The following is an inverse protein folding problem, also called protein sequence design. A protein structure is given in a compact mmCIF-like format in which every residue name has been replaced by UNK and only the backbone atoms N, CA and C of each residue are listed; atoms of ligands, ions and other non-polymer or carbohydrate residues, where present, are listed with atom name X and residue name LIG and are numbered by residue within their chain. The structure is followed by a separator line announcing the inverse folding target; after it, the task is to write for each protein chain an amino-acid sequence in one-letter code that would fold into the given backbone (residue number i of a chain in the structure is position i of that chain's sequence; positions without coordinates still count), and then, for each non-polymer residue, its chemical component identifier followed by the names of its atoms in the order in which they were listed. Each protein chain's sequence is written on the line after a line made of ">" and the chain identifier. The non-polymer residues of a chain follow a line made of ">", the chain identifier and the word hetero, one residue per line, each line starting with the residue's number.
data_IF_529860957812
#
_entry.id   IF_529860957812
#
_cell.length_a   1.000
_cell.length_b   1.000
_cell.length_c   1.000
_cell.angle_alpha   90.00
_cell.angle_beta   90.00
_cell.angle_gamma   90.00
#
_symmetry.space_group_name_H-M   'P 1'
#
loop_
_entity.id
_entity.type
_entity.pdbx_description
1 polymer ?
#
# COMPACT_ATOMS: atom_id res chain seq x y z
N UNK A 1 -21.59 -20.23 -0.78
CA UNK A 1 -22.55 -18.82 -1.03
C UNK A 1 -22.93 -18.25 -0.02
N UNK A 2 -24.00 -18.53 0.78
CA UNK A 2 -24.17 -17.87 1.94
C UNK A 2 -23.02 -17.15 2.44
N UNK A 3 -22.09 -17.36 2.78
CA UNK A 3 -21.41 -16.03 3.22
C UNK A 3 -21.19 -15.14 2.86
N UNK A 4 -20.77 -15.66 1.67
CA UNK A 4 -20.41 -14.00 0.28
C UNK A 4 -21.57 -13.32 0.13
N UNK A 5 -23.04 -13.89 0.61
CA UNK A 5 -24.55 -12.82 0.94
C UNK A 5 -23.97 -12.08 1.49
N UNK A 6 -23.51 -12.58 3.18
CA UNK A 6 -23.84 -12.28 4.27
C UNK A 6 -22.50 -10.70 4.19
N UNK A 7 -21.49 -11.39 3.91
CA UNK A 7 -20.51 -10.32 3.47
C UNK A 7 -20.60 -8.91 2.49
N UNK A 8 -21.16 -9.23 1.67
CA UNK A 8 -21.77 -7.93 0.39
C UNK A 8 -23.11 -7.39 1.37
N UNK A 9 -23.43 -7.97 1.87
CA UNK A 9 -24.90 -7.32 3.06
C UNK A 9 -24.40 -6.67 4.05
N UNK A 10 -23.34 -6.70 4.84
CA UNK A 10 -22.82 -6.43 5.81
C UNK A 10 -21.56 -5.26 5.81
N UNK A 11 -21.01 -5.42 4.41
CA UNK A 11 -20.04 -4.47 3.94
C UNK A 11 -18.95 -4.26 5.54
N UNK A 12 -18.51 -5.46 5.89
CA UNK A 12 -17.64 -5.26 7.37
C UNK A 12 -16.37 -4.60 7.21
N UNK A 13 -16.13 -3.98 8.62
CA UNK A 13 -14.78 -3.48 8.11
C UNK A 13 -13.68 -3.84 8.67
N UNK A 14 -14.25 -5.46 9.36
CA UNK A 14 -13.44 -6.78 10.07
C UNK A 14 -13.96 -7.66 10.07
N UNK A 15 -13.30 -9.15 9.75
CA UNK A 15 -13.73 -9.97 10.01
C UNK A 15 -12.73 -11.01 11.06
N UNK A 16 -13.52 -11.47 12.16
CA UNK A 16 -12.63 -11.90 12.98
C UNK A 16 -13.05 -12.99 13.53
N UNK A 17 -12.06 -14.25 12.84
CA UNK A 17 -12.09 -15.86 12.75
C UNK A 17 -11.56 -16.41 14.10
N UNK A 18 -12.81 -16.99 14.85
CA UNK A 18 -12.34 -17.87 15.68
C UNK A 18 -11.92 -19.26 15.62
N UNK A 19 -11.11 -19.66 16.29
CA UNK A 19 -10.92 -21.41 16.19
C UNK A 19 -10.21 -22.04 15.09
N UNK A 20 -9.78 -22.86 15.46
CA UNK A 20 -8.29 -23.65 14.57
C UNK A 20 -8.65 -25.17 14.05
N UNK A 21 -8.39 -25.40 12.85
CA UNK A 21 -8.13 -26.85 12.84
C UNK A 21 -10.17 -27.29 11.83
N UNK A 22 -10.63 -26.12 11.08
CA UNK A 22 -11.55 -25.98 10.10
C UNK A 22 -11.63 -25.64 9.73
N UNK A 23 -11.92 -26.71 7.93
CA UNK A 23 -11.79 -25.88 7.05
C UNK A 23 -12.37 -24.78 6.19
N UNK A 24 -13.50 -24.81 6.94
CA UNK A 24 -14.54 -23.70 6.56
C UNK A 24 -13.75 -22.66 6.88
N UNK A 25 -13.17 -21.87 8.00
CA UNK A 25 -12.71 -21.26 8.16
C UNK A 25 -11.57 -20.52 7.51
N UNK A 26 -10.56 -21.43 6.92
CA UNK A 26 -9.11 -21.27 5.74
C UNK A 26 -10.34 -20.62 4.49
N UNK A 27 -11.43 -21.31 4.14
CA UNK A 27 -12.22 -20.62 2.91
C UNK A 27 -12.93 -19.28 3.22
N UNK A 28 -13.24 -18.87 4.57
CA UNK A 28 -13.50 -17.85 4.71
C UNK A 28 -12.76 -16.97 5.11
N UNK A 29 -11.28 -17.12 5.36
CA UNK A 29 -10.05 -16.02 5.61
C UNK A 29 -10.09 -16.06 3.61
N UNK A 30 -10.08 -16.96 2.83
CA UNK A 30 -9.20 -16.88 1.47
C UNK A 30 -10.08 -15.97 0.68
N UNK A 31 -11.67 -15.90 1.13
CA UNK A 31 -12.71 -15.45 0.48
C UNK A 31 -12.35 -13.70 0.48
N UNK A 32 -12.80 -13.91 1.70
CA UNK A 32 -12.61 -12.59 2.22
C UNK A 32 -11.47 -11.59 2.06
N UNK A 33 -10.41 -11.89 2.31
CA UNK A 33 -9.12 -11.53 1.88
C UNK A 33 -8.85 -11.35 0.39
N UNK A 34 -8.94 -12.17 -0.33
CA UNK A 34 -9.36 -11.68 -1.78
C UNK A 34 -10.05 -10.95 -2.25
N UNK A 35 -11.39 -10.71 -1.76
CA UNK A 35 -12.08 -8.86 -1.36
C UNK A 35 -11.46 -7.73 -1.03
N UNK A 36 -10.66 -8.17 -0.68
CA UNK A 36 -10.06 -6.61 0.29
C UNK A 36 -10.03 -6.42 1.61
N UNK A 37 -10.74 -7.72 2.35
CA UNK A 37 -11.21 -7.38 3.39
C UNK A 37 -10.18 -7.76 4.61
N UNK A 38 -9.63 -7.24 6.07
CA UNK A 38 -8.73 -7.36 6.73
C UNK A 38 -9.73 -8.55 7.31
N UNK A 39 -8.74 -9.45 7.84
CA UNK A 39 -9.03 -10.87 8.75
C UNK A 39 -8.34 -10.85 10.17
N UNK A 40 -8.83 -10.75 11.02
CA UNK A 40 -7.95 -11.31 12.36
C UNK A 40 -8.42 -12.83 12.60
N UNK A 41 -7.23 -13.51 12.96
CA UNK A 41 -7.35 -15.10 13.27
C UNK A 41 -7.05 -14.96 14.64
N UNK A 42 -7.70 -15.46 15.51
CA UNK A 42 -8.16 -16.29 16.17
C UNK A 42 -7.83 -17.96 17.11
N UNK A 43 -6.46 -18.94 17.34
CA UNK A 43 -6.00 -19.92 17.23
C UNK A 43 -6.50 -20.59 18.63
N UNK A 44 -6.43 -19.82 19.44
CA UNK A 44 -6.59 -20.19 20.74
C UNK A 44 -6.09 -21.96 21.31
N UNK A 45 -4.54 -21.40 20.88
CA UNK A 45 -3.94 -22.77 21.31
C UNK A 45 -3.70 -23.65 20.12
N UNK A 46 -4.59 -23.71 19.15
CA UNK A 46 -4.71 -24.33 18.09
C UNK A 46 -3.22 -24.67 17.42
N UNK A 47 -2.59 -23.77 17.61
CA UNK A 47 -1.64 -23.47 16.80
C UNK A 47 -0.01 -23.57 18.01
N UNK A 48 -0.30 -24.14 18.94
CA UNK A 48 0.98 -24.63 20.45
C UNK A 48 1.85 -25.92 19.50
N UNK A 49 2.94 -26.29 19.85
CA UNK A 49 3.83 -27.10 19.06
C UNK A 49 2.78 -28.32 20.11
N UNK A 50 3.19 -28.14 21.15
CA UNK A 50 2.68 -29.42 22.03
C UNK A 50 1.18 -30.18 21.36
N UNK A 51 0.53 -29.25 21.47
CA UNK A 51 -1.10 -29.43 20.81
C UNK A 51 -0.64 -30.29 19.44
N UNK A 52 -0.16 -29.13 18.70
CA UNK A 52 -0.46 -30.00 17.15
C UNK A 52 0.54 -31.08 16.49
N UNK A 53 1.37 -31.17 17.66
CA UNK A 53 2.07 -32.84 17.98
C UNK A 53 1.42 -34.06 18.57
N UNK A 54 0.90 -33.49 19.14
CA UNK A 54 -0.08 -34.54 20.01
C UNK A 54 -1.52 -34.99 19.25
N UNK A 55 -1.70 -34.28 18.17
CA UNK A 55 -2.96 -34.34 17.42
C UNK A 55 -2.18 -34.81 16.20
N UNK A 56 -1.12 -34.75 16.03
CA UNK A 56 -1.15 -35.32 14.65
C UNK A 56 -0.88 -35.98 14.00
N UNK A 57 -1.57 -37.38 14.69
CA UNK A 57 -1.72 -38.41 14.18
C UNK A 57 -3.52 -38.69 14.02
N UNK A 58 -4.17 -37.80 14.40
CA UNK A 58 -5.47 -37.73 14.11
C UNK A 58 -5.98 -36.66 12.76
N UNK A 59 -5.06 -35.44 12.92
CA UNK A 59 -5.70 -34.79 11.45
C UNK A 59 -5.03 -35.15 10.55
N UNK A 60 -5.82 -34.63 9.07
CA UNK A 60 -5.23 -34.72 8.07
C UNK A 60 -3.76 -33.79 7.83
N UNK A 61 -2.91 -34.03 7.16
CA UNK A 61 -1.91 -33.30 6.96
C UNK A 61 -2.30 -31.66 6.09
N UNK A 62 -3.64 -32.02 5.43
CA UNK A 62 -4.10 -30.96 4.58
C UNK A 62 -5.11 -30.54 5.69
N UNK A 63 -5.10 -30.36 7.01
CA UNK A 63 -6.12 -29.81 7.86
C UNK A 63 -4.87 -28.69 8.47
N UNK A 64 -3.72 -29.02 8.84
CA UNK A 64 -2.64 -28.81 8.90
C UNK A 64 -2.36 -27.24 8.00
N UNK A 65 -1.99 -27.56 6.71
CA UNK A 65 -1.70 -26.97 5.36
C UNK A 65 -2.68 -25.69 5.62
N UNK A 66 -3.81 -25.84 5.86
CA UNK A 66 -4.73 -25.30 5.61
C UNK A 66 -4.63 -24.01 6.60
N UNK A 67 -4.10 -24.55 8.04
CA UNK A 67 -4.42 -24.08 9.07
C UNK A 67 -3.06 -22.91 9.25
N UNK A 68 -1.79 -23.76 8.76
CA UNK A 68 -0.82 -22.82 8.25
C UNK A 68 -1.17 -21.23 7.63
N UNK A 69 -1.69 -22.04 6.02
CA UNK A 69 -1.74 -20.86 5.06
C UNK A 69 -2.86 -20.00 5.79
N UNK A 70 -3.92 -20.33 6.73
CA UNK A 70 -4.77 -19.12 7.05
C UNK A 70 -4.13 -18.35 7.86
N UNK A 71 -3.48 -18.83 9.11
CA UNK A 71 -2.10 -17.92 9.93
C UNK A 71 -1.66 -17.12 9.39
N UNK A 72 -0.64 -17.30 7.87
CA UNK A 72 0.17 -16.92 7.43
C UNK A 72 -0.65 -15.45 6.81
N UNK A 73 -1.73 -15.77 6.20
CA UNK A 73 -2.37 -14.78 5.18
C UNK A 73 -3.14 -14.33 5.60
N UNK A 74 -3.71 -14.14 7.40
CA UNK A 74 -4.36 -13.61 8.37
C UNK A 74 -4.01 -12.11 8.42
N UNK A 75 -4.57 -11.43 8.56
CA UNK A 75 -4.20 -9.84 8.30
C UNK A 75 -3.25 -9.36 9.85
N UNK A 76 -3.87 -9.98 10.90
CA UNK A 76 -3.21 -10.37 12.14
C UNK A 76 -3.46 -11.18 12.95
N UNK A 77 -2.96 -11.77 13.87
CA UNK A 77 -2.88 -12.84 14.81
C UNK A 77 -3.41 -12.51 16.15
N UNK A 78 -4.85 -12.87 17.00
CA UNK A 78 -4.71 -12.77 18.06
C UNK A 78 -4.36 -14.10 19.28
N UNK A 79 -3.55 -13.98 19.94
CA UNK A 79 -3.01 -15.32 20.85
C UNK A 79 -3.47 -14.75 21.99
N UNK A 80 -3.77 -15.92 22.82
CA UNK A 80 -4.31 -15.48 24.52
C UNK A 80 -2.65 -16.36 24.97
N UNK A 81 -2.18 -17.14 24.68
CA UNK A 81 -0.84 -17.98 25.05
C UNK A 81 0.37 -17.09 24.03
N UNK A 82 1.52 -16.70 25.47
CA UNK A 82 2.89 -16.15 24.72
C UNK A 82 3.62 -17.32 23.74
N UNK A 83 3.62 -18.65 24.13
CA UNK A 83 4.20 -19.53 23.63
C UNK A 83 3.69 -19.80 21.95
N UNK A 84 2.55 -19.87 22.19
CA UNK A 84 1.83 -20.13 20.88
C UNK A 84 1.82 -18.46 19.63
N UNK A 85 2.21 -17.40 20.17
CA UNK A 85 2.20 -16.36 19.62
C UNK A 85 3.64 -16.56 19.28
N UNK A 86 4.85 -16.59 19.73
CA UNK A 86 6.38 -17.06 19.75
C UNK A 86 6.28 -18.01 18.64
N UNK A 87 5.79 -19.02 18.63
CA UNK A 87 6.15 -20.40 17.43
C UNK A 87 5.48 -20.10 16.16
N UNK A 88 4.34 -18.80 15.82
CA UNK A 88 3.88 -18.47 14.93
C UNK A 88 4.81 -17.11 14.60
N UNK A 89 5.96 -16.26 15.19
CA UNK A 89 6.68 -15.70 14.56
C UNK A 89 7.52 -15.89 14.02
N UNK A 90 8.74 -16.98 15.39
CA UNK A 90 10.12 -18.32 14.79
C UNK A 90 9.08 -18.70 13.35
N UNK A 91 8.44 -19.41 13.36
CA UNK A 91 8.22 -20.40 12.16
C UNK A 91 7.59 -19.27 11.08
N UNK A 92 7.80 -18.09 11.21
CA UNK A 92 7.35 -16.96 9.67
C UNK A 92 5.98 -16.91 9.32
N UNK A 93 5.29 -17.81 9.84
CA UNK A 93 3.98 -17.72 9.63
C UNK A 93 3.05 -16.40 9.83
N UNK A 94 3.38 -15.57 10.39
CA UNK A 94 3.26 -13.62 10.85
C UNK A 94 3.83 -13.53 11.69
N UNK A 95 3.90 -12.07 11.30
CA UNK A 95 4.87 -11.34 12.25
C UNK A 95 3.80 -10.32 13.18
N UNK A 96 2.82 -10.12 12.66
CA UNK A 96 1.35 -9.19 13.33
C UNK A 96 0.82 -9.51 14.40
N UNK A 97 1.29 -10.40 15.23
CA UNK A 97 0.90 -11.16 16.33
C UNK A 97 0.36 -9.74 17.55
N UNK A 98 -0.56 -10.48 18.23
CA UNK A 98 -1.07 -9.50 19.20
C UNK A 98 -1.72 -10.48 20.16
N UNK A 99 -1.14 -10.30 21.80
CA UNK A 99 -1.35 -11.27 22.65
C UNK A 99 -2.40 -10.32 23.47
N UNK A 100 -3.36 -10.65 23.70
CA UNK A 100 -5.00 -10.34 24.12
C UNK A 100 -5.49 -11.94 25.05
N UNK A 101 -5.44 -11.32 26.52
CA UNK A 101 -5.84 -13.07 28.02
C UNK A 101 -6.93 -12.75 27.58
N UNK A 102 -7.65 -13.93 27.79
CA UNK A 102 -9.09 -14.05 27.93
C UNK A 102 -9.39 -13.97 29.38
N UNK A 103 -10.45 -13.08 30.06
CA UNK A 103 -11.35 -12.71 31.07
C UNK A 103 -10.90 -14.40 32.04
N UNK A 104 -11.10 -15.58 31.45
CA UNK A 104 -11.26 -16.44 32.13
C UNK A 104 -10.07 -17.01 32.79
N UNK A 105 -8.99 -16.70 32.14
CA UNK A 105 -7.73 -17.24 32.39
C UNK A 105 -7.04 -16.44 33.37
N UNK A 106 -7.53 -15.12 33.50
CA UNK A 106 -6.93 -14.12 34.65
C UNK A 106 -7.65 -13.30 35.66
N UNK A 107 -7.49 -13.71 36.93
CA UNK A 107 -8.42 -12.89 37.78
C UNK A 107 -8.37 -11.62 37.71
N UNK A 108 -7.49 -10.99 37.03
CA UNK A 108 -7.24 -9.16 36.86
C UNK A 108 -7.91 -9.00 35.67
N UNK A 109 -8.20 -9.63 34.68
CA UNK A 109 -8.69 -9.02 33.44
C UNK A 109 -10.24 -8.58 33.65
N UNK A 110 -10.66 -7.51 33.40
CA UNK A 110 -12.40 -7.46 33.34
C UNK A 110 -12.80 -7.77 31.62
N UNK A 111 -14.12 -7.91 31.61
CA UNK A 111 -14.52 -8.48 29.99
C UNK A 111 -14.39 -6.84 29.22
N UNK A 112 -14.79 -5.87 30.11
CA UNK A 112 -14.20 -4.36 29.46
C UNK A 112 -12.91 -3.98 28.62
N UNK A 113 -11.82 -4.87 30.38
CA UNK A 113 -10.50 -4.35 29.30
C UNK A 113 -9.90 -4.92 28.44
N UNK A 114 -11.00 -6.57 27.88
CA UNK A 114 -10.71 -7.30 26.82
C UNK A 114 -11.33 -7.14 25.77
N UNK A 115 -12.35 -6.24 25.35
CA UNK A 115 -13.14 -5.45 24.94
C UNK A 115 -12.07 -4.14 24.19
N UNK A 116 -11.66 -3.41 25.03
CA UNK A 116 -10.91 -2.38 24.74
C UNK A 116 -9.74 -3.12 23.88
N UNK A 117 -9.10 -3.99 24.53
CA UNK A 117 -7.89 -4.47 23.50
C UNK A 117 -8.16 -4.81 22.18
N UNK A 118 -9.29 -5.68 22.23
CA UNK A 118 -9.78 -6.01 20.64
C UNK A 118 -10.45 -4.94 20.19
N UNK A 119 -10.86 -4.18 20.75
CA UNK A 119 -10.79 -2.74 19.28
C UNK A 119 -9.88 -2.32 19.30
N UNK A 120 -8.81 -1.77 19.75
CA UNK A 120 -7.49 -1.46 19.53
C UNK A 120 -7.20 -2.32 18.73
N UNK A 121 -6.95 -3.47 18.84
CA UNK A 121 -6.16 -4.30 17.79
C UNK A 121 -6.78 -4.12 16.77
N UNK A 122 -8.48 -4.36 15.99
CA UNK A 122 -8.93 -3.88 15.52
C UNK A 122 -8.29 -2.47 14.39
N UNK A 123 -8.42 -1.30 15.58
CA UNK A 123 -8.13 -0.54 15.06
C UNK A 123 -6.84 -0.15 13.98
N UNK A 124 -5.93 -1.10 15.07
CA UNK A 124 -4.87 -1.07 14.47
C UNK A 124 -4.28 -2.14 13.24
N UNK A 125 -4.72 -2.73 13.21
CA UNK A 125 -5.55 -3.93 12.03
C UNK A 125 -6.29 -2.83 10.60
N UNK A 126 -7.19 -1.84 11.06
CA UNK A 126 -7.63 -1.22 10.05
C UNK A 126 -6.70 0.27 9.71
N UNK A 127 -5.86 0.52 10.68
CA UNK A 127 -4.45 1.86 10.22
C UNK A 127 -3.61 1.37 9.31
N UNK A 128 -3.57 -0.69 9.43
CA UNK A 128 -2.33 -1.47 9.03
C UNK A 128 -2.44 -1.31 7.33
N UNK A 129 -3.89 -1.60 7.06
CA UNK A 129 -4.21 -2.32 5.75
C UNK A 129 -5.21 -0.33 4.84
N UNK A 130 -4.88 0.43 5.40
CA UNK A 130 -5.42 1.68 5.32
C UNK A 130 -5.45 1.97 3.58
N UNK A 131 -4.17 1.48 2.96
CA UNK A 131 -4.20 1.54 1.53
C UNK A 131 -5.54 0.66 0.91
N UNK A 132 -5.48 -0.36 1.04
CA UNK A 132 -6.63 -1.67 0.54
C UNK A 132 -7.81 -0.55 0.53
N UNK A 133 -8.16 0.39 1.52
CA UNK A 133 -9.22 0.87 2.03
C UNK A 133 -9.72 2.34 1.95
N UNK A 134 -9.03 2.57 0.80
CA UNK A 134 -9.57 4.01 -0.03
C UNK A 134 -10.80 3.79 -0.54
N UNK A 135 -11.68 4.22 -0.56
CA UNK A 135 -12.60 4.38 -1.20
C UNK A 135 -13.02 4.97 -2.48
N UNK A 136 -13.50 5.66 -3.73
CA UNK A 136 -13.34 6.54 -4.62
C UNK A 136 -13.32 8.04 -4.15
N UNK A 137 -14.01 8.26 -3.28
CA UNK A 137 -14.06 9.44 -2.97
C UNK A 137 -12.25 10.24 -2.30
N UNK A 138 -11.59 8.99 -1.22
CA UNK A 138 -10.44 9.54 -0.71
C UNK A 138 -9.56 9.23 -1.83
N UNK A 139 -9.56 8.18 -3.21
CA UNK A 139 -8.29 8.28 -4.01
C UNK A 139 -8.60 9.83 -5.01
N UNK A 140 -10.03 10.58 -5.18
CA UNK A 140 -9.90 11.45 -5.88
C UNK A 140 -9.24 12.65 -5.00
N UNK A 141 -10.01 12.87 -3.34
CA UNK A 141 -9.19 13.58 -2.50
C UNK A 141 -7.53 13.95 -2.87
N UNK A 142 -7.32 12.31 -2.54
CA UNK A 142 -5.48 12.23 -3.02
C UNK A 142 -5.05 13.12 -4.50
N UNK A 143 -5.52 12.67 -5.40
CA UNK A 143 -4.95 13.05 -6.63
C UNK A 143 -5.14 14.36 -6.98
N UNK A 144 -6.80 15.36 -6.39
CA UNK A 144 -6.83 16.65 -6.16
C UNK A 144 -5.53 17.26 -5.01
N UNK A 145 -5.55 16.75 -3.97
CA UNK A 145 -4.36 17.68 -3.63
C UNK A 145 -2.53 17.17 -3.97
N UNK A 146 -2.54 16.31 -4.65
CA UNK A 146 -1.76 16.12 -5.24
C UNK A 146 -1.20 17.35 -6.71
N UNK A 147 -2.52 17.60 -7.33
CA UNK A 147 -2.60 18.17 -8.41
C UNK A 147 -2.45 19.67 -7.87
N UNK A 148 -2.90 19.91 -6.89
CA UNK A 148 -2.47 21.25 -6.03
C UNK A 148 -1.41 21.54 -5.44
N UNK A 149 -0.71 20.40 -4.95
CA UNK A 149 0.55 20.77 -4.38
C UNK A 149 1.58 20.47 -5.29
N UNK A 150 1.33 20.24 -6.86
CA UNK A 150 2.82 19.96 -7.54
C UNK A 150 2.61 20.99 -8.69
N UNK A 151 1.37 21.62 -8.96
CA UNK A 151 1.10 22.73 -9.89
C UNK A 151 1.38 24.07 -9.17
N UNK A 152 2.50 24.40 -10.41
CA UNK A 152 3.50 25.87 -10.15
C UNK A 152 2.31 26.99 -10.21
N UNK A 153 2.65 28.21 -9.45
CA UNK A 153 1.66 29.21 -8.89
C UNK A 153 0.91 29.50 -9.83
N UNK A 154 1.73 29.95 -11.21
CA UNK A 154 1.44 30.61 -12.55
C UNK A 154 0.64 29.65 -13.42
N UNK A 155 0.55 28.72 -13.52
CA UNK A 155 0.09 27.26 -14.27
C UNK A 155 -1.07 26.65 -14.18
N UNK A 156 -1.59 26.74 -12.68
CA UNK A 156 -2.53 26.53 -12.15
C UNK A 156 -4.03 26.23 -12.58
N UNK A 157 -4.11 24.86 -13.68
CA UNK A 157 -5.42 24.57 -13.50
C UNK A 157 -6.14 24.81 -12.67
N UNK A 158 -7.36 25.22 -11.99
CA UNK A 158 -8.45 25.05 -10.61
C UNK A 158 -8.73 23.55 -10.66
N UNK A 159 -9.32 23.34 -9.49
CA UNK A 159 -9.47 22.10 -9.40
C UNK A 159 -11.66 22.44 -10.02
N UNK A 160 -11.91 21.45 -9.85
CA UNK A 160 -13.42 21.37 -10.85
C UNK A 160 -14.34 21.18 -9.07
N UNK A 161 -15.16 21.78 -9.68
CA UNK A 161 -16.08 22.40 -8.17
C UNK A 161 -16.52 20.43 -7.92
N UNK A 162 -16.41 19.44 -8.05
CA UNK A 162 -16.92 18.15 -7.76
C UNK A 162 -15.82 18.20 -6.81
N UNK A 163 -14.23 18.26 -7.12
CA UNK A 163 -12.84 17.81 -6.42
C UNK A 163 -13.50 18.55 -5.05
N UNK A 164 -13.59 20.00 -5.51
CA UNK A 164 -13.31 20.94 -4.16
C UNK A 164 -14.39 20.69 -3.02
N UNK A 165 -15.71 20.02 -3.49
CA UNK A 165 -16.58 19.36 -3.14
C UNK A 165 -16.87 18.22 -2.23
N UNK A 166 -15.81 16.99 -2.79
CA UNK A 166 -15.51 16.15 -2.36
C UNK A 166 -14.59 16.06 -0.77
N UNK A 167 -13.58 17.08 -1.44
CA UNK A 167 -11.91 17.46 -0.29
C UNK A 167 -12.80 17.67 0.85
N UNK A 168 -14.11 18.76 0.78
CA UNK A 168 -14.74 19.10 2.17
C UNK A 168 -16.14 18.27 2.63
N UNK A 169 -16.44 17.30 1.91
CA UNK A 169 -17.20 16.62 2.32
C UNK A 169 -16.65 14.99 3.12
N UNK A 170 -15.09 15.22 3.26
CA UNK A 170 -14.88 13.92 3.63
C UNK A 170 -14.55 13.53 4.97
N UNK A 171 -15.57 12.33 5.70
CA UNK A 171 -15.86 12.64 6.91
C UNK A 171 -14.51 12.24 7.32
N UNK A 172 -13.95 12.21 8.97
CA UNK A 172 -13.13 12.25 9.48
C UNK A 172 -12.14 11.21 9.26
N UNK A 173 -12.88 9.78 9.65
CA UNK A 173 -12.81 8.69 9.05
C UNK A 173 -11.85 8.46 7.61
N UNK A 174 -12.26 9.38 6.80
CA UNK A 174 -11.33 9.39 5.43
C UNK A 174 -10.40 10.25 5.07
N UNK A 175 -10.56 11.17 6.24
CA UNK A 175 -9.05 11.62 5.89
C UNK A 175 -8.26 10.95 7.19
N UNK A 176 -8.57 10.68 7.78
CA UNK A 176 -7.57 9.30 8.73
C UNK A 176 -7.16 8.28 7.23
N UNK A 177 -7.63 7.80 6.42
CA UNK A 177 -7.45 6.76 5.67
C UNK A 177 -6.34 7.55 4.44
N UNK A 178 -6.77 8.88 4.05
CA UNK A 178 -5.69 9.17 3.14
C UNK A 178 -4.55 9.84 3.93
N UNK A 179 -4.63 10.10 4.98
CA UNK A 179 -3.49 10.73 5.53
C UNK A 179 -2.21 9.74 6.23
N UNK A 180 -3.18 8.21 6.34
CA UNK A 180 -2.03 7.14 6.20
C UNK A 180 -1.70 6.78 5.18
N UNK A 181 -2.53 7.07 4.08
CA UNK A 181 -2.27 6.35 2.95
C UNK A 181 -0.70 7.12 2.57
N UNK A 182 -1.24 8.58 2.72
CA UNK A 182 0.01 9.63 2.16
C UNK A 182 1.22 9.03 3.00
N UNK A 183 1.44 8.82 4.26
CA UNK A 183 2.38 8.19 5.35
C UNK A 183 3.25 7.04 4.68
N UNK A 184 2.34 5.97 4.28
CA UNK A 184 2.84 5.01 4.01
C UNK A 184 3.54 5.08 2.24
N UNK A 185 2.92 6.08 1.59
CA UNK A 185 3.44 6.39 0.41
C UNK A 185 4.94 7.29 0.09
N UNK A 186 4.98 7.68 1.46
CA UNK A 186 5.66 8.97 1.12
C UNK A 186 5.26 10.35 1.04
N UNK A 187 4.45 10.68 0.38
CA UNK A 187 3.76 12.11 0.03
C UNK A 187 2.41 12.64 1.43
N UNK A 188 3.08 12.35 2.53
CA UNK A 188 2.45 13.11 3.27
C UNK A 188 2.21 14.69 3.23
N UNK A 189 3.70 15.12 3.38
CA UNK A 189 4.19 16.28 3.48
C UNK A 189 3.36 16.98 1.99
N UNK A 190 3.67 16.45 1.02
CA UNK A 190 2.93 16.72 -0.47
C UNK A 190 1.31 16.95 -0.19
N UNK A 191 0.49 16.15 0.47
CA UNK A 191 -0.86 16.13 1.06
C UNK A 191 -1.10 17.02 1.62
N UNK A 192 -0.67 17.65 3.20
CA UNK A 192 -0.35 18.35 3.86
C UNK A 192 -0.08 19.78 3.14
N UNK A 193 0.97 20.14 2.18
CA UNK A 193 0.61 21.25 1.38
C UNK A 193 -0.31 21.72 0.63
N UNK A 194 -0.83 20.68 -0.15
CA UNK A 194 -2.55 21.00 -1.02
C UNK A 194 -3.80 20.85 0.43
N UNK A 195 -2.96 20.23 1.58
CA UNK A 195 -4.75 21.17 2.23
C UNK A 195 -4.60 22.28 2.73
N UNK A 196 -3.46 22.76 3.16
CA UNK A 196 -2.78 23.93 3.67
C UNK A 196 -3.53 25.07 2.59
N UNK A 197 -2.79 24.97 1.02
CA UNK A 197 -3.57 25.85 0.26
C UNK A 197 -4.91 25.86 0.06
N UNK A 198 -5.59 25.24 0.21
CA UNK A 198 -7.39 24.71 0.32
C UNK A 198 -7.91 25.43 1.68
N UNK A 199 -7.10 25.79 2.44
CA UNK A 199 -7.47 26.50 4.06
C UNK A 199 -8.22 25.00 4.23
N UNK A 200 -8.01 23.74 4.99
CA UNK A 200 -8.50 22.51 5.16
C UNK A 200 -8.24 22.32 6.18
N UNK A 201 -9.38 22.44 7.13
CA UNK A 201 -8.88 22.10 9.14
C UNK A 201 -9.62 20.88 8.74
N UNK A 202 -8.04 20.00 9.07
CA UNK A 202 -8.03 18.35 9.23
C UNK A 202 -7.69 18.70 9.73
N UNK A 203 -7.51 17.49 11.51
CA UNK A 203 -7.71 17.20 12.40
C UNK A 203 -6.36 16.15 12.17
N UNK A 204 -5.33 16.34 11.93
CA UNK A 204 -4.12 15.40 11.26
C UNK A 204 -3.26 14.62 12.31
N UNK A 205 -3.96 15.07 13.96
CA UNK A 205 -3.07 14.60 14.88
C UNK A 205 -3.52 13.28 15.06
N UNK A 206 -4.68 12.86 15.30
CA UNK A 206 -5.37 11.48 15.63
C UNK A 206 -4.55 10.22 14.33
N UNK A 207 -3.75 10.58 13.14
CA UNK A 207 -2.81 9.51 12.02
C UNK A 207 -1.68 9.44 12.16
N UNK A 208 -1.03 10.70 13.02
CA UNK A 208 0.52 10.06 13.41
C UNK A 208 0.75 9.29 14.53
N UNK A 209 -0.22 9.28 15.52
CA UNK A 209 0.24 7.99 16.54
C UNK A 209 -0.69 6.86 16.06
N UNK A 210 -1.40 7.19 15.17
CA UNK A 210 -1.61 5.79 15.24
C UNK A 210 -1.78 3.98 15.34
N UNK A 211 -1.93 3.30 16.18
CA UNK A 211 -0.98 2.07 16.07
C UNK A 211 -1.13 1.54 14.92
N UNK A 212 -0.05 0.79 14.54
CA UNK A 212 -0.03 0.58 13.25
C UNK A 212 1.12 -1.21 13.58
N UNK A 213 0.94 -1.94 12.30
CA UNK A 213 1.63 -3.16 12.53
C UNK A 213 2.72 -3.21 10.93
N UNK A 214 4.06 -3.47 11.65
CA UNK A 214 5.05 -2.93 10.33
C UNK A 214 4.48 -3.97 8.76
N UNK A 215 4.62 -2.88 7.55
CA UNK A 215 4.20 -3.25 6.83
C UNK A 215 4.91 -4.84 5.89
N UNK A 216 4.45 -5.55 5.71
CA UNK A 216 4.97 -6.81 4.66
C UNK A 216 6.37 -6.47 3.77
N UNK A 217 5.77 -5.47 3.19
CA UNK A 217 6.73 -5.54 1.96
C UNK A 217 6.38 -3.49 2.36
N UNK A 218 7.90 -3.30 2.90
CA UNK A 218 7.91 -1.77 3.36
C UNK A 218 8.09 -0.80 1.86
N UNK A 219 7.63 0.33 2.21
CA UNK A 219 7.94 1.46 0.53
C UNK A 219 8.72 2.07 0.89
N UNK A 220 9.76 2.13 0.36
CA UNK A 220 10.49 3.39 0.02
C UNK A 220 10.26 5.09 0.02
N UNK A 221 10.87 5.64 0.96
CA UNK A 221 10.22 7.49 1.40
C UNK A 221 11.42 8.10 0.87
N UNK A 222 12.74 7.83 0.57
CA UNK A 222 12.90 8.61 0.05
C UNK A 222 13.07 9.26 -1.15
N UNK A 223 13.48 10.33 -1.59
CA UNK A 223 13.65 11.18 -3.43
C UNK A 223 14.25 9.78 -3.83
N UNK A 224 13.53 9.83 -5.49
CA UNK A 224 14.00 9.46 -6.35
C UNK A 224 15.00 9.59 -6.96
N UNK A 225 16.42 8.89 -7.23
CA UNK A 225 17.65 9.40 -7.61
C UNK A 225 17.86 9.79 -9.17
N UNK A 226 17.62 11.05 -9.60
CA UNK A 226 17.84 10.95 -11.45
C UNK A 226 19.54 11.25 -11.55
N UNK A 227 20.38 11.00 -10.88
CA UNK A 227 21.69 11.20 -10.90
C UNK A 227 22.72 9.70 -11.04
N UNK A 228 22.06 8.72 -10.31
CA UNK A 228 22.63 7.43 -9.67
C UNK A 228 21.65 6.33 -10.21
N UNK A 229 22.25 5.09 -10.71
CA UNK A 229 21.30 3.62 -11.30
C UNK A 229 21.37 3.50 -9.67
N UNK A 230 20.52 2.87 -8.98
CA UNK A 230 20.05 2.13 -7.85
C UNK A 230 20.68 0.50 -8.17
N UNK A 231 20.48 -0.09 -9.20
CA UNK A 231 20.41 -1.45 -9.29
C UNK A 231 21.92 -1.90 -9.48
N UNK A 232 22.92 -0.70 -9.57
CA UNK A 232 24.42 -0.58 -9.86
C UNK A 232 24.80 -1.16 -11.23
N UNK A 233 24.27 -1.92 -12.49
CA UNK A 233 24.09 -2.31 -13.35
C UNK A 233 24.87 -1.74 -14.29
N UNK A 234 26.63 -2.24 -14.57
CA UNK A 234 27.48 -1.73 -15.13
C UNK A 234 26.89 -1.46 -16.51
N UNK A 235 26.35 -2.59 -16.83
CA UNK A 235 25.63 -2.49 -18.42
C UNK A 235 24.47 -1.70 -18.73
N UNK A 236 23.93 -1.29 -18.06
CA UNK A 236 23.18 -0.21 -18.25
C UNK A 236 23.38 1.43 -18.34
N UNK A 237 24.18 1.28 -17.37
CA UNK A 237 24.91 2.65 -16.82
C UNK A 237 25.48 2.62 -18.54
N UNK A 238 26.68 2.22 -18.77
CA UNK A 238 27.02 1.85 -19.99
C UNK A 238 26.43 2.58 -21.64
N UNK A 239 24.96 1.69 -21.75
CA UNK A 239 24.17 1.96 -22.22
C UNK A 239 23.47 3.07 -22.55
N UNK A 240 23.23 3.81 -21.37
CA UNK A 240 22.79 4.88 -21.03
C UNK A 240 23.52 6.27 -21.62
N UNK A 241 25.13 5.64 -21.12
CA UNK A 241 26.03 6.52 -21.82
C UNK A 241 26.47 6.93 -23.24
N UNK A 242 26.23 5.54 -23.60
CA UNK A 242 26.08 5.03 -25.49
C UNK A 242 25.21 5.96 -26.10
N UNK A 243 23.93 5.76 -25.56
CA UNK A 243 22.53 6.15 -26.36
C UNK A 243 22.49 7.99 -25.89
N UNK A 244 22.72 8.89 -24.83
CA UNK A 244 22.57 10.21 -24.47
C UNK A 244 23.65 10.80 -24.53
N UNK A 245 23.85 12.14 -24.96
CA UNK A 245 25.03 12.66 -24.81
C UNK A 245 25.09 13.25 -23.64
N UNK A 246 26.51 13.73 -23.57
CA UNK A 246 26.93 14.26 -22.07
C UNK A 246 26.45 15.08 -21.71
N UNK A 247 25.88 16.31 -22.61
CA UNK A 247 25.16 17.55 -22.39
C UNK A 247 23.75 17.28 -21.90
N UNK A 248 22.96 16.33 -22.13
CA UNK A 248 22.07 16.15 -21.54
C UNK A 248 21.30 15.62 -20.71
N UNK A 249 21.96 16.27 -19.62
CA UNK A 249 21.46 15.92 -17.83
C UNK A 249 19.81 15.66 -18.03
N UNK A 250 19.28 16.21 -18.54
CA UNK A 250 17.38 16.26 -17.97
C UNK A 250 16.78 14.88 -18.82
N UNK A 251 17.54 14.63 -20.19
CA UNK A 251 17.06 13.30 -20.62
C UNK A 251 18.04 12.24 -19.53
N UNK A 252 18.82 12.32 -19.45
CA UNK A 252 20.11 11.45 -18.63
C UNK A 252 18.76 11.33 -17.68
N UNK A 253 18.62 12.23 -16.46
CA UNK A 253 18.05 12.30 -15.60
C UNK A 253 16.17 11.41 -15.43
N UNK A 254 16.16 11.92 -16.46
CA UNK A 254 14.59 11.22 -16.51
C UNK A 254 14.56 9.72 -16.80
N UNK A 255 15.65 9.31 -17.81
CA UNK A 255 15.92 7.90 -18.01
C UNK A 255 16.24 7.34 -16.59
N UNK A 256 16.98 7.72 -16.08
CA UNK A 256 17.61 6.85 -14.65
C UNK A 256 16.72 6.86 -13.78
N UNK A 257 15.71 7.91 -13.64
CA UNK A 257 14.23 7.79 -12.50
C UNK A 257 13.31 6.77 -13.57
N UNK A 258 13.08 6.25 -14.30
CA UNK A 258 12.67 5.51 -15.12
C UNK A 258 13.31 3.92 -14.45
N UNK A 259 14.87 3.73 -14.97
CA UNK A 259 15.55 2.45 -13.95
C UNK A 259 15.41 2.25 -12.93
N UNK A 260 15.27 3.43 -12.17
CA UNK A 260 14.91 3.20 -10.79
C UNK A 260 13.75 2.37 -10.37
N UNK A 261 12.33 3.41 -10.92
CA UNK A 261 11.18 2.75 -10.67
C UNK A 261 11.08 1.33 -11.11
N UNK A 262 11.75 1.01 -11.97
CA UNK A 262 11.87 -0.21 -12.30
C UNK A 262 12.60 -1.34 -11.57
N UNK A 263 13.61 -0.56 -10.75
CA UNK A 263 14.30 -1.57 -9.76
C UNK A 263 13.43 -1.34 -8.24
N UNK A 264 12.85 -0.07 -7.89
CA UNK A 264 11.57 -0.28 -6.77
C UNK A 264 10.74 -0.89 -6.95
N UNK A 265 10.20 -1.12 -8.43
CA UNK A 265 8.72 -2.43 -8.58
C UNK A 265 9.23 -3.45 -8.57
N UNK A 266 10.52 -4.19 -8.79
CA UNK A 266 10.90 -5.67 -8.96
C UNK A 266 11.21 -5.68 -7.34
N UNK A 267 11.54 -4.64 -6.31
CA UNK A 267 12.13 -4.89 -4.85
C UNK A 267 10.73 -4.76 -4.29
N UNK A 268 9.31 -4.46 -4.87
CA UNK A 268 7.95 -4.24 -3.73
C UNK A 268 7.81 -3.23 -3.19
N UNK A 269 9.17 -1.82 -3.47
CA UNK A 269 9.11 -0.78 -2.54
C UNK A 269 8.96 0.39 -3.14
N UNK A 270 8.54 0.53 -4.28
CA UNK A 270 8.00 1.80 -5.16
C UNK A 270 6.54 2.35 -4.35
N UNK A 271 7.14 3.65 -4.44
CA UNK A 271 5.90 4.54 -3.35
C UNK A 271 5.64 5.52 -4.77
N UNK A 272 4.28 5.87 -4.13
CA UNK A 272 4.01 7.21 -4.60
C UNK A 272 4.86 8.22 -4.75
N UNK A 273 5.52 8.46 -3.78
CA UNK A 273 6.93 9.46 -3.80
C UNK A 273 7.71 9.43 -4.55
N UNK A 274 8.02 8.26 -5.37
CA UNK A 274 8.57 8.53 -5.90
C UNK A 274 8.16 8.65 -7.88
N UNK A 275 6.96 8.52 -7.97
CA UNK A 275 6.10 8.97 -8.90
C UNK A 275 5.88 10.33 -9.07
N UNK A 276 6.03 11.04 -8.07
CA UNK A 276 5.69 12.61 -7.57
C UNK A 276 7.27 13.02 -7.95
N UNK A 277 8.27 12.70 -7.79
CA UNK A 277 9.14 12.74 -8.25
C UNK A 277 9.58 13.24 -9.27
N UNK A 278 9.10 11.90 -10.22
CA UNK A 278 9.19 11.56 -11.54
C UNK A 278 8.10 12.39 -12.32
N UNK A 279 7.15 13.00 -11.86
CA UNK A 279 5.57 14.14 -12.36
C UNK A 279 6.67 15.29 -12.32
N UNK A 280 7.55 15.45 -11.22
CA UNK A 280 7.98 16.79 -11.18
C UNK A 280 9.18 17.19 -11.92
N UNK A 281 10.39 16.52 -12.08
CA UNK A 281 11.20 16.48 -13.35
C UNK A 281 10.90 16.23 -14.64
N UNK A 282 9.53 15.68 -15.17
CA UNK A 282 8.67 16.07 -16.30
C UNK A 282 7.98 17.35 -16.69
N UNK A 283 7.44 17.80 -15.37
CA UNK A 283 6.96 19.06 -15.47
C UNK A 283 7.93 20.52 -15.60
N UNK A 284 8.92 20.60 -15.40
CA UNK A 284 10.08 21.31 -15.05
C UNK A 284 10.98 21.32 -15.84
N UNK A 285 11.40 20.43 -16.37
CA UNK A 285 12.35 20.80 -17.13
C UNK A 285 12.07 20.68 -19.19
N UNK A 286 13.55 21.49 -19.26
CA UNK A 286 13.39 21.94 -20.79
C UNK A 286 13.65 20.99 -21.65
N UNK A 287 13.13 19.90 -22.23
CA UNK A 287 13.49 18.33 -22.65
C UNK A 287 12.94 18.58 -24.08
N UNK A 288 13.74 18.09 -25.11
CA UNK A 288 13.90 17.89 -26.28
C UNK A 288 12.80 16.19 -26.55
N UNK A 289 11.25 16.59 -26.46
CA UNK A 289 10.23 15.43 -26.35
C UNK A 289 10.99 14.69 -27.45
N UNK A 290 11.40 14.97 -28.67
CA UNK A 290 11.81 13.77 -29.71
C UNK A 290 13.19 13.29 -29.15
N UNK A 291 13.97 13.70 -28.48
CA UNK A 291 15.35 12.82 -28.74
C UNK A 291 14.97 11.96 -27.25
N UNK A 292 14.09 12.79 -26.18
CA UNK A 292 13.76 11.72 -25.23
C UNK A 292 12.74 10.71 -25.07
N UNK A 293 11.64 10.64 -25.94
CA UNK A 293 11.44 9.74 -26.43
C UNK A 293 12.06 8.52 -27.40
N UNK A 294 13.27 8.71 -28.59
CA UNK A 294 14.55 8.68 -29.44
C UNK A 294 14.88 7.45 -28.18
N UNK A 295 15.77 8.41 -26.67
CA UNK A 295 16.52 7.74 -26.27
C UNK A 295 15.79 6.47 -25.34
N UNK A 296 14.77 6.81 -24.83
CA UNK A 296 13.78 5.97 -24.13
C UNK A 296 13.30 4.37 -25.07
N UNK A 297 13.45 4.86 -26.27
CA UNK A 297 13.21 3.57 -27.37
C UNK A 297 14.31 2.75 -27.61
N UNK A 298 15.53 3.65 -27.68
CA UNK A 298 16.82 2.72 -27.62
C UNK A 298 17.38 2.23 -26.45
N UNK A 299 16.73 2.29 -25.36
CA UNK A 299 17.05 1.46 -23.63
C UNK A 299 15.75 0.80 -23.58
N UNK A 300 14.57 0.42 -24.49
CA UNK A 300 13.94 -0.50 -23.92
C UNK A 300 12.93 0.12 -22.52
N UNK A 301 12.78 1.07 -22.42
CA UNK A 301 12.05 1.82 -21.32
C UNK A 301 10.76 2.61 -21.79
N UNK A 302 10.59 3.29 -22.70
CA UNK A 302 9.39 3.42 -23.36
C UNK A 302 7.70 3.16 -22.85
N UNK A 303 8.21 1.34 -22.85
CA UNK A 303 6.78 1.11 -21.92
C UNK A 303 6.46 1.39 -21.15
N UNK A 304 7.89 1.11 -20.12
CA UNK A 304 7.65 1.34 -18.78
C UNK A 304 6.86 3.19 -18.36
N UNK A 305 7.95 3.83 -19.20
CA UNK A 305 7.26 5.45 -19.28
C UNK A 305 5.57 5.40 -19.70
N UNK A 306 5.27 4.93 -20.50
CA UNK A 306 4.00 5.21 -20.87
C UNK A 306 3.05 4.96 -19.72
N UNK A 307 3.87 3.29 -19.26
CA UNK A 307 2.56 3.13 -18.15
C UNK A 307 2.87 3.76 -16.86
N UNK A 308 4.09 3.96 -16.13
CA UNK A 308 3.82 5.35 -15.56
C UNK A 308 2.96 6.50 -15.67
N UNK A 309 3.20 7.05 -16.86
CA UNK A 309 2.43 8.29 -17.13
C UNK A 309 0.76 7.99 -17.33
N UNK A 310 0.37 6.64 -17.27
CA UNK A 310 -1.24 6.32 -17.16
C UNK A 310 -1.45 6.32 -15.85
N UNK A 311 -0.61 6.03 -15.28
CA UNK A 311 -0.55 6.19 -13.48
C UNK A 311 -0.67 8.01 -12.96
N UNK A 312 0.17 8.22 -13.89
CA UNK A 312 0.47 9.88 -13.10
C UNK A 312 -0.85 10.68 -13.80
N UNK A 313 -1.82 10.08 -14.74
CA UNK A 313 -2.81 11.00 -15.31
C UNK A 313 -3.96 10.93 -14.29
N UNK A 314 -3.87 9.50 -13.88
CA UNK A 314 -5.17 8.94 -13.01
C UNK A 314 -4.77 9.75 -11.52
N UNK A 315 -4.05 9.81 -10.97
CA UNK A 315 -3.28 10.03 -10.00
C UNK A 315 -2.70 11.22 -9.61
N UNK A 316 -2.73 12.33 -10.10
CA UNK A 316 -1.84 13.32 -10.08
C UNK A 316 -2.39 14.25 -11.53
N UNK A 317 -3.08 14.05 -12.11
CA UNK A 317 -3.28 14.84 -13.53
C UNK A 317 -2.85 15.23 -14.25
N UNK A 318 -1.37 14.31 -14.48
CA UNK A 318 -0.50 14.96 -15.43
C UNK A 318 -1.48 15.11 -17.15
N UNK A 319 -0.65 16.00 -17.35
CA UNK A 319 -1.17 16.66 -18.65
C UNK A 319 -0.42 15.89 -19.73
N UNK A 320 -1.31 15.38 -21.11
CA UNK A 320 -0.30 14.80 -22.27
C UNK A 320 0.34 15.62 -22.86
N UNK A 321 0.57 16.88 -22.45
CA UNK A 321 1.45 18.17 -22.86
C UNK A 321 3.42 16.99 -22.73
N UNK A 322 2.89 16.95 -21.07
CA UNK A 322 4.36 16.81 -20.34
C UNK A 322 4.60 15.25 -20.30
N UNK A 323 3.55 14.37 -20.91
CA UNK A 323 3.98 12.91 -21.38
C UNK A 323 4.95 12.02 -22.83
N UNK A 324 6.53 12.27 -22.34
CA UNK A 324 7.41 11.91 -23.50
C UNK A 324 7.11 10.53 -24.25
N UNK A 325 5.86 10.00 -23.60
CA UNK A 325 5.30 8.93 -24.75
C UNK A 325 3.56 8.52 -24.04
N UNK A 326 3.01 7.88 -24.76
CA UNK A 326 1.61 7.44 -24.94
C UNK A 326 1.33 7.19 -24.26
N UNK A 327 0.38 7.38 -22.92
CA UNK A 327 0.20 6.35 -22.20
C UNK A 327 -0.14 4.92 -22.37
N UNK A 328 0.03 3.91 -21.56
CA UNK A 328 -0.48 2.73 -21.70
C UNK A 328 -0.98 2.23 -20.61
N UNK A 329 -2.23 1.37 -20.77
CA UNK A 329 -3.34 1.26 -19.71
C UNK A 329 -3.34 -0.37 -19.94
N UNK A 330 -2.09 -1.45 -19.32
CA UNK A 330 -1.91 -2.80 -19.89
C UNK A 330 -2.11 -3.41 -18.55
N UNK A 331 -1.77 -4.94 -18.37
CA UNK A 331 -1.25 -5.51 -17.64
C UNK A 331 -0.59 -5.01 -16.61
N UNK A 332 0.75 -4.59 -17.35
CA UNK A 332 1.75 -3.66 -16.50
C UNK A 332 1.65 -2.41 -16.11
N UNK A 333 0.91 -1.98 -16.15
CA UNK A 333 0.23 -0.82 -15.43
C UNK A 333 -0.81 -1.06 -14.28
N UNK A 334 -1.53 -2.40 -14.37
CA UNK A 334 -2.35 -2.35 -13.09
C UNK A 334 -1.50 -3.33 -12.49
N UNK A 335 0.08 -3.89 -12.51
CA UNK A 335 1.00 -4.17 -11.61
C UNK A 335 1.56 -3.14 -10.89
N UNK A 336 1.66 -1.29 -11.99
CA UNK A 336 1.72 -0.50 -11.00
C UNK A 336 0.98 -0.26 -9.59
N UNK A 337 -0.35 -0.25 -10.08
CA UNK A 337 -1.84 0.43 -9.08
C UNK A 337 -1.59 -0.81 -7.98
N UNK A 338 -1.12 -2.29 -8.08
CA UNK A 338 -1.39 -3.13 -7.34
C UNK A 338 -0.12 -2.66 -6.26
N UNK A 339 0.88 -2.37 -6.56
CA UNK A 339 2.06 -2.46 -5.87
C UNK A 339 2.12 -1.05 -5.16
N UNK A 340 1.39 0.16 -5.81
CA UNK A 340 0.84 1.35 -4.94
C UNK A 340 -0.17 0.69 -3.87
N UNK A 341 -0.77 0.15 -4.14
CA UNK A 341 -2.48 -0.08 -3.06
C UNK A 341 -1.79 -1.28 -2.00
N UNK A 342 -0.63 -2.39 -2.10
CA UNK A 342 -0.12 -3.33 -1.05
C UNK A 342 -1.01 -4.19 -2.13
N UNK A 343 -1.00 -4.94 -3.06
CA UNK A 343 -1.22 -6.37 -3.10
C UNK A 343 -0.81 -7.57 -2.13
N UNK A 344 -1.59 -8.48 -1.78
CA UNK A 344 -2.11 -9.51 -0.55
C UNK A 344 -1.36 -10.24 -0.94
#
# INVERSE_FOLDING_TARGET
>A
KQYLILLYRLMPDIIHIHGSYHFVNSRIELWSRKRGFPVVFSPYGGMNPAYIDAEYGMRTWKLILYQKKMTHNASAIQVCDEEEGQYIIDQRLNQRVSYIGVPMDRETTTYQAYADELLLLYQKVLNTESSKRLDVNCREAVSALLHLSMSDEDERQPLCAEDILNLRSLSPMQWRRVLLFGREQGIYGTLTDGMARMQLIVNASDANEAPQFPPRYPKSKGELPGDVLLSGSKRVRSRVDDVIEKGETSIRSICLMLFNIKYHLRQRSLSLRHLCDFYELLTHSDVDEYKLETAMRRLGIDRLCGRVCQVLSETAYLDEGFMPVAAIDDRGTEKIRQTLVNYI
#
